data_IF_145820731599
#
_entry.id   IF_145820731599
#
_cell.length_a   1.000
_cell.length_b   1.000
_cell.length_c   1.000
_cell.angle_alpha   90.00
_cell.angle_beta   90.00
_cell.angle_gamma   90.00
#
_symmetry.space_group_name_H-M   'P 1'
#
loop_
_entity.id
_entity.type
_entity.pdbx_description
1 polymer ?
#
# COMPACT_ATOMS: atom_id res chain seq x y z
N UNK A 1 -5.29 9.10 -22.74
CA UNK A 1 -4.89 8.46 -21.51
C UNK A 1 -3.76 8.85 -20.80
N UNK A 2 -3.44 9.36 -19.73
CA UNK A 2 -1.54 9.59 -19.44
C UNK A 2 -0.97 8.46 -18.92
N UNK A 3 0.47 8.78 -19.71
CA UNK A 3 0.94 6.95 -19.54
C UNK A 3 1.19 6.75 -18.56
N UNK A 4 0.86 7.30 -17.42
CA UNK A 4 0.87 6.98 -15.70
C UNK A 4 -0.20 6.32 -15.19
N UNK A 5 -1.12 6.80 -16.19
CA UNK A 5 -2.53 5.99 -15.69
C UNK A 5 -2.38 4.62 -16.27
N UNK A 6 -2.04 4.12 -17.24
CA UNK A 6 -2.57 2.63 -17.89
C UNK A 6 -1.17 1.76 -17.22
N UNK A 7 0.33 2.60 -15.97
CA UNK A 7 1.08 1.73 -15.44
C UNK A 7 0.10 1.45 -13.93
N UNK A 8 -0.52 2.58 -14.01
CA UNK A 8 -1.38 2.46 -12.49
C UNK A 8 -2.51 1.23 -12.41
N UNK A 9 -3.17 1.46 -13.49
CA UNK A 9 -3.99 0.15 -13.78
C UNK A 9 -3.41 -1.10 -13.56
N UNK A 10 -2.28 -1.29 -14.78
CA UNK A 10 -1.54 -2.68 -14.37
C UNK A 10 -0.61 -2.38 -13.39
N UNK A 11 -0.55 -2.01 -11.93
CA UNK A 11 0.00 -2.34 -10.93
C UNK A 11 -1.10 -2.65 -10.12
N UNK A 12 -2.11 -2.40 -10.02
CA UNK A 12 -3.55 -2.30 -9.66
C UNK A 12 -3.89 -3.76 -10.08
N UNK A 13 -4.44 -4.43 -10.90
CA UNK A 13 -4.20 -5.65 -11.56
C UNK A 13 -3.73 -6.71 -10.63
N UNK A 14 -2.25 -6.46 -10.83
CA UNK A 14 -0.89 -7.16 -10.37
C UNK A 14 -1.06 -7.26 -8.98
N UNK A 15 -1.30 -6.46 -8.09
CA UNK A 15 -1.42 -6.55 -6.68
C UNK A 15 -2.97 -7.08 -6.40
N UNK A 16 -4.17 -6.98 -6.81
CA UNK A 16 -4.93 -8.28 -6.99
C UNK A 16 -4.50 -9.72 -7.02
N UNK A 17 -4.13 -9.52 -8.34
CA UNK A 17 -3.41 -11.33 -8.27
C UNK A 17 -2.44 -11.57 -7.41
N UNK A 18 -2.05 -10.83 -6.91
CA UNK A 18 -0.98 -10.92 -5.58
C UNK A 18 -1.57 -11.48 -4.58
N UNK A 19 -2.92 -10.56 -4.24
CA UNK A 19 -3.80 -11.00 -3.03
C UNK A 19 -4.51 -12.47 -3.38
N UNK A 20 -4.93 -12.78 -4.44
CA UNK A 20 -5.34 -14.18 -4.86
C UNK A 20 -4.36 -15.51 -4.40
N UNK A 21 -3.08 -15.02 -4.80
CA UNK A 21 -2.07 -16.08 -4.36
C UNK A 21 -1.66 -16.09 -3.19
N UNK A 22 -2.49 -15.11 -2.43
CA UNK A 22 -1.77 -14.97 -0.69
C UNK A 22 -0.07 -14.25 -1.19
N UNK A 23 -0.09 -13.47 -2.15
CA UNK A 23 1.68 -13.65 -2.22
C UNK A 23 2.09 -11.76 -1.73
N UNK A 24 0.67 -11.17 -1.04
CA UNK A 24 1.29 -10.22 -0.30
C UNK A 24 1.84 -9.97 0.70
N UNK A 25 2.96 -9.29 0.70
CA UNK A 25 3.54 -9.37 1.89
C UNK A 25 2.91 -8.21 3.11
N UNK A 26 3.04 -8.23 4.81
CA UNK A 26 3.10 -7.29 5.43
C UNK A 26 4.03 -6.54 5.50
N UNK A 27 4.37 -5.63 5.17
CA UNK A 27 5.84 -4.94 5.73
C UNK A 27 5.56 -4.77 7.11
N UNK A 28 6.31 -4.78 8.17
CA UNK A 28 6.34 -4.21 9.31
C UNK A 28 7.68 -3.03 9.32
N UNK A 29 7.54 -1.97 9.28
CA UNK A 29 8.77 -1.43 9.66
C UNK A 29 9.52 -1.74 11.15
N UNK A 30 10.70 -1.87 10.73
CA UNK A 30 11.52 -2.42 12.05
C UNK A 30 12.33 -0.95 12.61
N UNK A 31 10.86 -0.67 13.46
CA UNK A 31 11.53 0.58 14.43
C UNK A 31 12.04 0.31 15.43
N UNK A 32 12.96 -0.57 15.59
CA UNK A 32 14.02 -0.15 16.80
C UNK A 32 13.75 -1.84 17.95
N UNK A 33 12.83 -2.19 17.78
CA UNK A 33 12.43 -2.91 19.07
C UNK A 33 11.51 -4.01 18.49
N UNK A 34 11.34 -4.60 16.97
CA UNK A 34 10.56 -5.73 16.46
C UNK A 34 8.88 -5.78 16.84
N UNK A 35 8.15 -4.35 17.11
CA UNK A 35 7.15 -4.72 16.96
C UNK A 35 6.77 -4.14 15.77
N UNK A 36 5.42 -5.59 15.38
CA UNK A 36 5.17 -5.65 14.28
C UNK A 36 3.84 -4.82 13.15
N UNK A 37 3.37 -3.57 14.02
CA UNK A 37 2.82 -2.44 13.51
C UNK A 37 3.04 -1.11 14.43
N UNK A 38 3.23 0.01 13.96
CA UNK A 38 2.58 1.19 14.48
C UNK A 38 1.63 1.01 15.45
N UNK A 39 2.23 0.86 17.02
CA UNK A 39 0.78 0.47 18.11
C UNK A 39 -0.38 0.89 17.81
N UNK A 40 -0.55 2.47 17.90
CA UNK A 40 -1.75 2.92 17.45
C UNK A 40 -2.60 2.38 16.45
N UNK A 41 -2.02 2.15 15.25
CA UNK A 41 -3.12 1.10 14.07
C UNK A 41 -3.48 0.31 14.69
N UNK A 42 -2.18 -0.80 15.68
CA UNK A 42 -3.07 -2.30 16.04
C UNK A 42 -3.89 -1.77 17.35
N UNK A 43 -3.82 -0.65 18.18
CA UNK A 43 -4.97 -0.46 18.99
C UNK A 43 -6.15 -0.26 18.48
N UNK A 44 -6.21 0.77 17.13
CA UNK A 44 -7.10 0.72 16.67
C UNK A 44 -8.32 -0.44 15.73
N UNK A 45 -7.14 -1.28 15.24
CA UNK A 45 -7.81 -2.63 14.87
C UNK A 45 -8.32 -3.52 15.95
N UNK A 46 -7.44 -3.46 17.08
CA UNK A 46 -7.89 -4.52 18.16
C UNK A 46 -9.61 -4.07 18.46
N UNK A 47 -9.81 -2.22 19.11
CA UNK A 47 -10.66 -1.71 19.50
C UNK A 47 -11.73 -2.03 18.37
N UNK A 48 -11.55 -1.70 17.27
CA UNK A 48 -12.65 -2.49 16.33
C UNK A 48 -12.99 -3.74 15.63
N UNK A 49 -12.38 -4.75 16.37
CA UNK A 49 -12.36 -6.27 16.27
C UNK A 49 -12.33 -6.55 14.67
N UNK A 50 -10.72 -5.50 13.99
CA UNK A 50 -10.34 -5.77 12.86
C UNK A 50 -9.17 -6.28 12.83
N UNK A 51 -9.09 -7.67 11.58
CA UNK A 51 -7.97 -8.49 11.44
C UNK A 51 -7.19 -7.70 10.47
N UNK A 52 -5.66 -8.31 10.83
CA UNK A 52 -4.98 -7.88 9.19
C UNK A 52 -5.48 -7.96 8.01
N UNK A 53 -6.18 -9.33 8.12
CA UNK A 53 -6.60 -10.21 6.74
C UNK A 53 -8.08 -9.38 6.17
N UNK A 54 -8.43 -8.95 7.44
CA UNK A 54 -9.79 -8.25 6.73
C UNK A 54 -9.46 -6.73 6.63
N UNK A 55 -7.99 -6.20 7.18
CA UNK A 55 -8.17 -4.85 6.33
C UNK A 55 -7.32 -5.16 5.03
N UNK A 56 -7.00 -5.89 4.58
CA UNK A 56 -5.79 -6.83 3.49
C UNK A 56 -6.79 -6.46 2.53
N UNK A 57 -7.58 -7.38 2.67
CA UNK A 57 -9.43 -7.80 1.71
C UNK A 57 -9.92 -6.23 1.46
N UNK A 58 -10.25 -5.29 2.55
CA UNK A 58 -10.89 -4.44 2.43
C UNK A 58 -10.04 -3.05 1.12
N UNK A 59 -9.09 -3.21 1.54
CA UNK A 59 -8.03 -2.45 1.02
C UNK A 59 -7.64 -2.97 -0.51
N UNK A 60 -7.80 -3.95 -0.80
CA UNK A 60 -7.59 -4.61 -1.98
C UNK A 60 -8.65 -4.24 -2.94
N UNK A 61 -10.11 -4.24 -2.22
CA UNK A 61 -11.23 -4.11 -2.83
C UNK A 61 -12.00 -2.79 -3.10
N UNK A 62 -10.28 -1.53 -2.74
CA UNK A 62 -11.18 -0.40 -2.51
C UNK A 62 -9.91 -0.04 -3.54
N UNK A 63 -8.42 -0.31 -3.56
CA UNK A 63 -8.23 -0.26 -5.07
C UNK A 63 -8.91 -0.32 -6.44
N UNK A 64 -9.61 -1.51 -6.53
CA UNK A 64 -10.48 -1.18 -7.47
C UNK A 64 -11.65 -0.04 -7.89
N UNK A 65 -11.77 -0.20 -6.60
CA UNK A 65 -13.66 0.85 -6.81
C UNK A 65 -13.58 2.07 -5.97
N UNK A 66 -12.38 2.64 -5.34
CA UNK A 66 -12.39 3.91 -4.57
C UNK A 66 -12.08 4.50 -5.71
N UNK A 67 -12.96 6.11 -5.47
CA UNK A 67 -13.03 7.31 -6.61
C UNK A 67 -12.22 8.39 -5.58
N UNK A 68 -11.05 7.81 -4.61
CA UNK A 68 -9.99 8.20 -3.24
C UNK A 68 -8.69 7.75 -3.62
N UNK A 69 -8.78 6.92 -4.85
CA UNK A 69 -6.96 6.32 -4.47
C UNK A 69 -6.28 7.22 -4.75
N UNK A 70 -5.24 7.03 -4.33
CA UNK A 70 -4.07 8.27 -4.90
C UNK A 70 -2.90 7.09 -5.18
N UNK A 71 -2.34 7.92 -6.11
CA UNK A 71 -0.93 6.73 -6.42
C UNK A 71 0.15 8.00 -6.55
N UNK A 72 1.33 6.99 -6.60
CA UNK A 72 3.22 8.27 -7.04
C UNK A 72 3.16 7.13 -8.29
N UNK A 73 3.91 8.18 -8.86
CA UNK A 73 4.46 7.61 -9.92
C UNK A 73 5.90 6.81 -9.91
N UNK A 74 6.38 6.02 -10.69
CA UNK A 74 7.27 5.17 -10.50
C UNK A 74 8.13 5.51 -10.28
N UNK A 75 9.16 5.70 -9.05
CA UNK A 75 10.06 6.05 -8.59
C UNK A 75 11.32 5.41 -8.27
N UNK A 76 12.75 5.22 -8.62
CA UNK A 76 13.37 4.48 -8.35
C UNK A 76 13.47 3.62 -7.03
N UNK A 77 13.36 2.33 -6.65
CA UNK A 77 13.51 1.81 -5.51
C UNK A 77 14.31 2.21 -4.23
N UNK A 78 13.35 2.60 -3.36
CA UNK A 78 14.25 3.06 -2.22
C UNK A 78 14.33 2.63 -0.71
N UNK A 79 13.84 1.05 -0.83
CA UNK A 79 13.92 0.33 -0.17
C UNK A 79 15.27 -0.30 -0.06
N UNK A 80 16.06 -0.25 -0.50
CA UNK A 80 17.39 -0.68 -0.81
C UNK A 80 18.61 -0.45 -1.22
N UNK A 81 19.55 -0.35 -0.66
CA UNK A 81 21.03 0.47 -1.33
C UNK A 81 20.92 0.48 -2.87
N UNK A 82 20.65 -0.40 -3.19
CA UNK A 82 20.89 -1.01 -5.15
C UNK A 82 19.25 0.09 -5.72
N UNK A 83 19.61 0.55 -6.08
CA UNK A 83 18.45 1.39 -7.15
C UNK A 83 17.81 0.73 -8.57
N UNK A 84 18.06 -0.31 -8.77
CA UNK A 84 17.83 -1.37 -9.53
C UNK A 84 16.27 -1.45 -9.05
N UNK A 85 15.30 -1.21 -10.20
CA UNK A 85 13.83 -1.49 -10.27
C UNK A 85 13.06 -0.04 -9.98
N UNK A 86 11.68 -0.08 -10.10
CA UNK A 86 10.93 0.78 -9.35
C UNK A 86 9.92 0.43 -9.13
N UNK A 87 9.17 1.16 -7.83
CA UNK A 87 8.20 0.81 -6.96
C UNK A 87 7.37 1.90 -7.32
N UNK A 88 5.83 1.14 -7.77
CA UNK A 88 4.65 1.97 -7.42
C UNK A 88 3.72 2.04 -6.47
N UNK A 89 3.79 2.77 -5.55
CA UNK A 89 2.91 3.04 -4.78
C UNK A 89 1.49 3.79 -5.14
N UNK A 90 0.64 3.14 -3.77
CA UNK A 90 -1.03 3.42 -3.93
C UNK A 90 -1.38 3.43 -2.62
N UNK A 91 -1.69 4.60 -2.37
CA UNK A 91 -2.91 4.61 -0.99
C UNK A 91 -3.91 4.74 -0.67
N UNK A 92 -4.72 3.89 -0.06
CA UNK A 92 -6.38 3.66 0.20
C UNK A 92 -6.49 4.36 1.65
N UNK A 93 -7.70 4.97 1.59
CA UNK A 93 -7.99 4.65 3.05
C UNK A 93 -9.68 4.32 3.63
N UNK A 94 -9.23 4.14 4.56
CA UNK A 94 -10.11 2.77 4.92
C UNK A 94 -11.23 3.49 6.20
N UNK A 95 -12.56 3.16 6.63
CA UNK A 95 -12.64 2.95 7.87
C UNK A 95 -13.03 4.84 8.12
N UNK A 96 -13.73 5.86 7.48
CA UNK A 96 -13.66 6.59 7.72
C UNK A 96 -12.65 8.01 7.89
N UNK A 97 -11.46 7.68 6.84
CA UNK A 97 -9.98 7.98 6.44
C UNK A 97 -9.31 7.74 8.21
N UNK A 98 -9.42 7.08 9.14
CA UNK A 98 -8.98 6.66 10.38
C UNK A 98 -7.52 5.72 10.05
N UNK A 99 -7.47 4.77 8.57
CA UNK A 99 -6.59 4.08 9.12
C UNK A 99 -6.23 4.25 7.34
N UNK A 100 -5.23 4.44 6.79
CA UNK A 100 -4.37 4.51 5.90
C UNK A 100 -3.64 3.28 5.03
N UNK A 101 -4.11 2.15 4.18
CA UNK A 101 -2.92 1.59 3.71
C UNK A 101 -2.25 1.92 2.35
N UNK A 102 -1.25 1.62 2.75
CA UNK A 102 -0.11 1.72 1.37
C UNK A 102 0.48 0.35 0.44
N UNK A 103 -0.11 0.38 -0.54
CA UNK A 103 0.69 -1.05 -1.18
C UNK A 103 1.88 -0.38 -2.11
N UNK A 104 3.08 -0.87 -1.86
CA UNK A 104 4.31 -0.45 -2.53
C UNK A 104 4.05 -2.23 -3.70
N UNK A 105 4.63 -1.70 -5.06
CA UNK A 105 4.39 -2.71 -5.76
C UNK A 105 5.89 -2.50 -6.47
N UNK A 106 6.79 -3.73 -6.56
CA UNK A 106 8.12 -3.32 -6.62
C UNK A 106 8.37 -4.04 -7.91
N UNK A 107 9.04 -3.99 -8.76
CA UNK A 107 9.64 -4.30 -9.93
C UNK A 107 11.12 -4.38 -10.02
N UNK A 108 11.62 -5.28 -9.88
CA UNK A 108 12.83 -5.75 -10.13
C UNK A 108 13.85 -6.64 -10.72
N UNK A 109 14.32 -6.88 -11.63
CA UNK A 109 15.50 -8.01 -12.27
C UNK A 109 14.27 -9.01 -12.40
N UNK A 110 13.17 -8.98 -13.08
CA UNK A 110 12.26 -10.21 -13.57
C UNK A 110 11.56 -10.63 -12.09
N UNK A 111 11.87 -9.92 -10.85
CA UNK A 111 10.93 -10.22 -10.07
C UNK A 111 10.19 -9.45 -9.70
N UNK A 112 8.76 -9.57 -9.25
CA UNK A 112 7.67 -8.69 -8.71
C UNK A 112 7.59 -9.13 -7.15
N UNK A 113 7.38 -8.03 -6.26
CA UNK A 113 6.62 -8.34 -5.14
C UNK A 113 5.60 -7.06 -4.48
N UNK A 114 4.71 -7.76 -3.94
CA UNK A 114 3.95 -6.40 -3.14
C UNK A 114 4.26 -6.55 -2.02
N UNK A 115 4.31 -5.52 -1.32
CA UNK A 115 4.25 -4.94 0.16
C UNK A 115 2.64 -4.22 0.36
N UNK A 116 2.53 -4.50 1.97
CA UNK A 116 1.47 -3.57 2.15
C UNK A 116 1.64 -3.16 3.46
N UNK A 117 1.76 -1.92 4.06
CA UNK A 117 1.79 -1.01 5.45
C UNK A 117 0.28 -0.61 5.81
N UNK A 118 0.57 -0.52 6.82
CA UNK A 118 -0.92 0.11 7.46
C UNK A 118 -0.39 1.21 8.59
N UNK A 119 -1.44 2.22 8.43
CA UNK A 119 -0.97 3.39 9.42
C UNK A 119 -2.43 4.12 9.50
N UNK A 120 -2.36 4.13 11.07
CA UNK A 120 -3.13 4.88 12.06
C UNK A 120 -3.64 6.36 11.23
N UNK A 121 -4.80 7.11 11.15
CA UNK A 121 -4.43 9.01 10.68
C UNK A 121 -3.78 9.99 11.22
N UNK A 122 -3.45 9.41 12.47
CA UNK A 122 -2.20 10.22 13.64
C UNK A 122 -0.74 9.98 13.42
N UNK A 123 -0.43 8.54 12.93
CA UNK A 123 0.56 7.93 12.40
C UNK A 123 1.28 8.27 10.94
N UNK A 124 -0.08 9.25 10.10
CA UNK A 124 0.43 9.47 8.67
C UNK A 124 1.46 10.33 8.97
N UNK A 125 2.42 10.02 7.94
CA UNK A 125 3.23 10.35 7.31
C UNK A 125 3.05 11.72 6.19
N UNK A 126 3.83 12.60 5.89
CA UNK A 126 3.31 13.88 4.63
C UNK A 126 3.17 12.60 3.18
N UNK A 127 1.77 12.87 3.14
CA UNK A 127 1.31 12.13 1.80
C UNK A 127 1.33 12.83 0.54
N UNK A 128 1.67 14.34 0.68
CA UNK A 128 1.66 15.39 -0.34
C UNK A 128 2.42 14.62 -1.95
N UNK A 129 2.91 13.70 -1.74
CA UNK A 129 3.51 13.32 -3.21
C UNK A 129 2.89 12.38 -3.72
N UNK A 130 1.85 11.94 -3.39
CA UNK A 130 0.53 11.34 -3.68
C UNK A 130 -0.01 11.95 -4.32
N UNK A 131 -0.71 11.85 -5.64
CA UNK A 131 -1.75 12.08 -6.63
C UNK A 131 -2.97 11.03 -6.76
N UNK A 132 -4.15 11.94 -6.90
CA UNK A 132 -5.54 11.19 -7.68
C UNK A 132 -5.21 10.60 -8.85
N UNK A 133 -5.55 9.34 -8.50
CA UNK A 133 -5.50 8.56 -9.85
C UNK A 133 -7.36 9.22 -10.60
N UNK A 134 -7.20 9.97 -10.70
CA UNK A 134 -8.47 10.53 -11.98
C UNK A 134 -9.22 9.18 -13.05
N UNK A 135 -10.44 9.02 -12.49
CA UNK A 135 -10.98 8.31 -13.06
C UNK A 135 -11.94 8.81 -14.43
#
# INVERSE_FOLDING_TARGET
MDFSEDKAKWAIRLIQIAYQKNEIRPHFRAGDRGQMQPTKTQNYLRSHGLTYRKVLSDAVQQLANSSMLRFRDPSPNYFLLNHEGYVFDFLVSLYDDEIYIKFSFFVRNDKQFVVFESFHKTDKSDFSDFMDLRR
#
